data_IF_733024116496
#
_entry.id   IF_733024116496
#
_cell.length_a   1.000
_cell.length_b   1.000
_cell.length_c   1.000
_cell.angle_alpha   90.00
_cell.angle_beta   90.00
_cell.angle_gamma   90.00
#
_symmetry.space_group_name_H-M   'P 1'
#
loop_
_entity.id
_entity.type
_entity.pdbx_description
1 polymer ?
#
# COMPACT_ATOMS: atom_id res chain seq x y z
N UNK A 1 41.64 14.30 12.60
CA UNK A 1 41.18 13.03 12.90
C UNK A 1 41.13 12.43 11.86
N UNK A 2 42.51 11.40 11.52
CA UNK A 2 42.91 11.12 9.87
C UNK A 2 41.76 9.87 9.35
N UNK A 3 41.50 10.29 8.21
CA UNK A 3 40.59 8.93 7.52
C UNK A 3 41.58 7.78 7.74
N UNK A 4 41.61 6.44 8.18
CA UNK A 4 42.33 5.80 7.99
C UNK A 4 41.69 4.80 6.95
N UNK A 5 41.59 4.87 5.76
CA UNK A 5 41.43 3.91 4.74
C UNK A 5 42.04 2.63 4.76
N UNK A 6 41.41 1.49 5.93
CA UNK A 6 42.08 0.30 6.25
C UNK A 6 41.13 -0.70 5.48
N UNK A 7 40.90 -0.58 4.28
CA UNK A 7 40.02 -1.59 3.48
C UNK A 7 39.54 -1.11 1.89
N UNK A 8 40.06 -2.04 1.34
CA UNK A 8 40.20 -1.96 -0.23
C UNK A 8 39.29 -2.69 -0.56
N UNK A 9 37.79 -2.03 -1.27
CA UNK A 9 36.98 -3.17 -1.99
C UNK A 9 36.84 -2.81 -3.74
N UNK A 10 37.21 -3.77 -3.85
CA UNK A 10 37.10 -4.40 -5.33
C UNK A 10 35.88 -4.79 -6.29
N UNK A 11 35.50 -4.16 -7.02
CA UNK A 11 33.82 -4.20 -7.46
C UNK A 11 34.25 -4.16 -8.78
N UNK A 12 33.63 -5.98 -8.78
CA UNK A 12 33.32 -6.46 -10.07
C UNK A 12 34.19 -6.51 -11.16
N UNK A 13 36.04 -6.37 -10.25
CA UNK A 13 37.23 -6.21 -11.17
C UNK A 13 37.08 -5.05 -11.89
N UNK A 14 36.41 -3.92 -11.86
CA UNK A 14 36.27 -3.11 -13.05
C UNK A 14 36.88 -1.34 -11.93
N UNK A 15 36.68 -1.17 -10.52
CA UNK A 15 36.91 0.04 -9.84
C UNK A 15 37.50 -1.24 -8.25
N UNK A 16 38.51 0.23 -7.60
CA UNK A 16 38.92 -0.64 -6.33
C UNK A 16 38.76 1.03 -5.49
N UNK A 17 37.81 0.75 -4.61
CA UNK A 17 37.71 1.82 -3.54
C UNK A 17 38.07 1.56 -2.03
N UNK A 18 38.93 2.64 -1.87
CA UNK A 18 39.92 2.76 -0.23
C UNK A 18 39.17 3.55 0.29
N UNK A 19 38.13 2.84 1.67
CA UNK A 19 37.36 2.94 2.75
C UNK A 19 37.98 2.74 3.91
N UNK A 20 37.49 3.20 5.43
CA UNK A 20 37.42 2.93 6.62
C UNK A 20 36.50 2.05 6.41
N UNK A 21 36.89 1.24 6.97
CA UNK A 21 36.11 -0.30 7.85
C UNK A 21 34.92 -0.07 8.90
N UNK A 22 35.34 0.97 9.78
CA UNK A 22 34.68 1.10 10.84
C UNK A 22 33.31 1.77 10.76
N UNK A 23 33.54 2.60 9.58
CA UNK A 23 32.54 3.22 8.81
C UNK A 23 31.37 2.07 8.01
N UNK A 24 31.72 1.04 7.26
CA UNK A 24 30.95 0.16 6.43
C UNK A 24 30.19 -0.93 7.37
N UNK A 25 31.27 -1.29 8.39
CA UNK A 25 30.80 -2.58 9.27
C UNK A 25 29.57 -2.17 9.85
N UNK A 26 29.40 -1.60 10.87
CA UNK A 26 27.82 -0.73 11.48
C UNK A 26 26.54 -1.29 10.46
N UNK A 27 26.41 -0.97 9.34
CA UNK A 27 25.60 -1.26 8.11
C UNK A 27 25.81 -2.43 8.03
N UNK A 28 26.62 -2.79 7.03
CA UNK A 28 26.52 -4.31 6.46
C UNK A 28 26.89 -5.42 7.10
N UNK A 29 25.68 -6.22 7.22
CA UNK A 29 25.85 -7.45 8.00
C UNK A 29 26.68 -8.48 7.31
N UNK A 30 26.73 -8.36 6.28
CA UNK A 30 27.82 -9.01 5.22
C UNK A 30 29.60 -8.77 5.28
N UNK A 31 30.00 -7.58 5.42
CA UNK A 31 30.86 -7.13 5.90
C UNK A 31 31.30 -6.90 7.22
N UNK A 32 29.94 -7.34 8.04
CA UNK A 32 30.83 -7.45 9.67
C UNK A 32 30.67 -9.25 9.66
N UNK A 33 30.10 -10.17 8.79
CA UNK A 33 30.82 -11.40 9.14
C UNK A 33 31.89 -11.30 8.26
N UNK A 34 32.38 -11.21 7.77
CA UNK A 34 33.25 -11.13 6.59
C UNK A 34 34.14 -11.00 7.35
N UNK A 35 34.43 -10.09 8.66
CA UNK A 35 35.61 -9.41 9.53
C UNK A 35 35.23 -9.87 10.87
N UNK A 36 34.23 -10.30 10.91
CA UNK A 36 34.28 -11.16 12.24
C UNK A 36 35.42 -12.10 13.11
N UNK A 37 36.05 -12.69 12.14
CA UNK A 37 37.45 -13.72 12.40
C UNK A 37 38.75 -13.09 12.17
N UNK A 38 38.90 -11.67 11.51
CA UNK A 38 40.20 -11.03 11.22
C UNK A 38 40.34 -10.32 12.43
N UNK A 39 41.20 -10.99 13.17
CA UNK A 39 42.43 -10.44 13.95
C UNK A 39 42.76 -9.33 13.54
N UNK A 40 42.60 -7.69 13.45
CA UNK A 40 43.27 -6.52 13.37
C UNK A 40 45.12 -6.98 12.88
N UNK A 41 45.93 -7.76 12.02
CA UNK A 41 47.17 -7.18 11.58
C UNK A 41 47.15 -6.22 10.71
N UNK A 42 48.18 -5.50 10.92
CA UNK A 42 48.25 -4.12 10.41
C UNK A 42 48.68 -3.85 8.88
N UNK A 43 47.79 -4.60 8.15
CA UNK A 43 47.75 -4.10 6.77
C UNK A 43 46.07 -3.80 6.45
N UNK A 44 45.86 -3.13 4.93
CA UNK A 44 45.06 -2.76 4.31
C UNK A 44 44.11 -4.43 3.74
N UNK A 45 42.84 -4.57 4.69
CA UNK A 45 41.73 -5.21 4.15
C UNK A 45 41.61 -5.32 2.40
N UNK A 46 41.73 -6.07 1.34
CA UNK A 46 40.99 -6.78 0.81
C UNK A 46 39.96 -7.43 0.85
N UNK A 47 38.72 -6.90 -0.22
CA UNK A 47 37.67 -7.90 -0.42
C UNK A 47 36.78 -7.38 -1.51
N UNK A 48 36.86 -8.31 -2.12
CA UNK A 48 36.27 -8.62 -3.73
C UNK A 48 34.90 -8.63 -3.54
N UNK A 49 34.05 -8.20 -4.46
CA UNK A 49 32.57 -8.14 -4.40
C UNK A 49 32.52 -8.34 -5.67
N UNK A 50 32.01 -9.53 -6.44
CA UNK A 50 31.92 -9.97 -7.94
C UNK A 50 30.18 -9.33 -7.91
N UNK A 51 30.04 -9.55 -9.07
CA UNK A 51 28.67 -9.16 -9.39
C UNK A 51 28.12 -8.06 -8.28
N UNK A 52 28.26 -6.98 -7.97
CA UNK A 52 27.37 -6.13 -7.49
C UNK A 52 26.92 -5.38 -8.62
N UNK A 53 25.13 -4.72 -7.74
CA UNK A 53 24.36 -4.46 -8.78
C UNK A 53 24.63 -3.12 -9.28
N UNK A 54 24.78 -2.67 -10.21
CA UNK A 54 25.42 -1.56 -10.46
C UNK A 54 26.31 -0.96 -10.73
N UNK A 55 27.30 -1.87 -10.40
CA UNK A 55 28.61 -1.98 -10.55
C UNK A 55 29.70 -1.49 -9.21
N UNK A 56 30.37 -0.63 -10.09
CA UNK A 56 31.18 0.89 -9.07
C UNK A 56 30.07 2.08 -8.92
N UNK A 57 29.07 2.61 -10.01
CA UNK A 57 28.13 3.33 -9.34
C UNK A 57 27.18 3.29 -7.77
N UNK A 58 26.91 2.01 -8.35
CA UNK A 58 25.82 1.56 -7.00
C UNK A 58 26.51 0.68 -6.27
N UNK A 59 27.96 0.86 -5.87
CA UNK A 59 28.72 0.37 -4.30
C UNK A 59 28.81 2.01 -3.91
N UNK A 60 29.68 2.51 -5.19
CA UNK A 60 30.05 4.33 -4.83
C UNK A 60 28.35 5.07 -3.66
N UNK A 61 27.39 4.63 -4.46
CA UNK A 61 25.97 5.06 -3.79
C UNK A 61 25.71 4.47 -2.02
N UNK A 62 26.31 2.94 -1.55
CA UNK A 62 26.35 2.44 -0.89
C UNK A 62 27.04 3.17 0.05
N UNK A 63 28.81 3.19 -0.18
CA UNK A 63 29.48 4.08 0.01
C UNK A 63 29.23 5.42 0.76
N UNK A 64 28.66 6.38 -0.01
CA UNK A 64 28.28 7.54 0.49
C UNK A 64 26.96 7.49 1.10
N UNK A 65 26.07 6.68 1.38
CA UNK A 65 25.01 6.24 2.22
C UNK A 65 25.91 5.97 3.61
N UNK A 66 26.61 5.21 4.03
CA UNK A 66 27.08 4.68 4.97
C UNK A 66 27.95 5.78 5.61
N UNK A 67 28.59 6.72 5.05
CA UNK A 67 29.86 7.92 5.05
C UNK A 67 28.85 9.00 5.47
N UNK A 68 27.60 9.45 5.37
CA UNK A 68 26.64 10.09 5.72
C UNK A 68 25.68 9.63 6.50
N UNK A 69 26.24 8.75 7.68
CA UNK A 69 25.69 8.26 8.54
C UNK A 69 24.11 7.75 8.38
N UNK A 70 23.53 7.19 7.17
CA UNK A 70 22.63 6.54 6.63
C UNK A 70 21.76 7.52 6.38
N UNK A 71 21.82 8.75 6.09
CA UNK A 71 21.31 9.81 5.14
C UNK A 71 21.67 9.90 3.99
N UNK A 72 21.23 9.74 3.25
CA UNK A 72 21.34 9.80 1.45
C UNK A 72 20.40 10.68 0.92
N UNK A 73 20.26 11.25 -0.22
CA UNK A 73 19.84 11.92 -0.85
C UNK A 73 19.10 10.51 -1.85
N UNK A 74 18.05 10.01 -1.83
CA UNK A 74 17.35 8.42 -2.12
C UNK A 74 16.09 9.62 -3.12
N UNK A 75 16.30 9.87 -4.26
CA UNK A 75 15.55 9.99 -5.39
C UNK A 75 15.33 8.66 -6.08
N UNK A 76 13.99 8.75 -7.33
CA UNK A 76 13.22 7.76 -7.32
C UNK A 76 14.45 7.43 -8.39
N UNK A 77 15.57 8.02 -9.05
CA UNK A 77 16.67 7.35 -10.06
C UNK A 77 17.59 6.67 -9.43
N UNK A 78 17.82 7.11 -7.65
CA UNK A 78 18.79 6.06 -7.32
C UNK A 78 18.40 5.07 -5.97
N UNK A 79 16.88 5.11 -6.25
CA UNK A 79 16.31 4.00 -4.80
C UNK A 79 16.46 3.05 -5.25
N UNK A 80 16.17 2.34 -6.86
CA UNK A 80 16.28 1.11 -6.91
C UNK A 80 17.75 0.70 -7.11
N UNK A 81 18.61 1.08 -7.93
CA UNK A 81 19.72 0.64 -7.47
C UNK A 81 20.45 0.53 -6.17
N UNK A 82 20.30 2.09 -5.31
CA UNK A 82 20.61 1.63 -3.81
C UNK A 82 19.56 0.41 -2.85
N UNK A 83 18.65 0.34 -3.59
CA UNK A 83 18.07 -0.51 -2.72
C UNK A 83 18.68 -2.36 -3.34
N UNK A 84 19.05 -1.95 -4.05
CA UNK A 84 19.64 -3.63 -5.27
C UNK A 84 20.89 -3.74 -4.41
N UNK A 85 22.22 -2.72 -4.22
CA UNK A 85 23.06 -2.47 -3.61
C UNK A 85 23.31 -3.04 -1.76
N UNK A 86 22.11 -2.33 -1.55
CA UNK A 86 22.05 -2.42 -0.06
C UNK A 86 21.58 -3.95 0.19
N UNK A 87 20.52 -4.27 -0.78
CA UNK A 87 20.06 -6.37 -0.19
C UNK A 87 20.97 -6.88 -0.82
N UNK A 88 22.51 -6.71 -1.36
CA UNK A 88 23.53 -7.91 -2.03
C UNK A 88 24.73 -7.41 -0.82
N UNK A 89 24.47 -6.09 0.21
CA UNK A 89 25.18 -5.42 1.05
C UNK A 89 24.67 -6.33 2.42
N UNK A 90 23.50 -6.87 2.81
CA UNK A 90 22.40 -6.92 3.67
C UNK A 90 22.76 -5.66 4.60
N UNK A 91 22.00 -4.82 4.54
CA UNK A 91 22.18 -3.31 4.83
C UNK A 91 20.58 -3.06 4.96
N UNK A 92 19.46 -3.82 4.91
CA UNK A 92 18.22 -3.66 4.72
C UNK A 92 17.17 -2.85 5.69
N UNK A 93 17.77 -2.88 6.91
CA UNK A 93 17.04 -2.50 7.56
C UNK A 93 17.18 -0.73 8.04
N UNK A 94 18.50 -0.10 7.81
CA UNK A 94 19.12 1.01 7.70
C UNK A 94 18.76 2.18 6.34
N UNK A 95 18.54 1.36 5.81
CA UNK A 95 17.66 1.94 4.19
C UNK A 95 16.55 2.57 3.90
N UNK A 96 16.01 1.23 4.74
CA UNK A 96 14.32 1.76 5.19
C UNK A 96 14.40 2.73 5.75
N UNK A 97 14.94 2.42 7.37
CA UNK A 97 14.84 3.92 7.98
C UNK A 97 15.42 4.99 7.50
N UNK A 98 16.15 5.49 6.95
CA UNK A 98 16.30 6.32 6.18
C UNK A 98 15.39 7.32 4.70
N UNK A 99 15.23 5.71 3.85
CA UNK A 99 13.94 5.99 3.00
C UNK A 99 12.59 6.77 3.90
N UNK A 100 12.42 6.47 5.05
CA UNK A 100 11.18 6.97 5.50
C UNK A 100 11.64 7.94 6.39
N UNK A 101 12.65 8.57 6.73
CA UNK A 101 12.99 9.58 7.61
C UNK A 101 12.60 10.63 5.88
N UNK A 102 13.06 10.15 5.33
CA UNK A 102 12.64 11.43 4.31
C UNK A 102 11.09 11.42 3.86
N UNK A 103 10.59 10.67 3.58
CA UNK A 103 9.06 10.22 3.35
C UNK A 103 8.34 11.10 4.92
N UNK A 104 8.88 11.29 5.99
CA UNK A 104 8.35 12.01 7.20
C UNK A 104 8.52 13.67 7.36
N UNK A 105 9.72 13.92 6.32
CA UNK A 105 10.04 15.27 6.44
C UNK A 105 9.03 15.83 5.25
N UNK A 106 8.54 17.25 5.46
CA UNK A 106 7.78 17.94 4.88
C UNK A 106 8.83 18.61 3.70
N UNK A 107 8.70 18.37 2.42
CA UNK A 107 9.55 18.72 1.10
C UNK A 107 10.12 20.20 1.51
N UNK A 108 11.12 20.47 2.00
CA UNK A 108 11.30 22.19 1.37
C UNK A 108 12.47 22.35 0.65
N UNK A 109 11.29 22.43 -1.04
CA UNK A 109 11.85 22.69 -2.03
C UNK A 109 12.69 24.00 -1.79
N UNK A 110 13.89 23.67 -1.77
CA UNK A 110 14.68 24.80 -1.89
C UNK A 110 14.32 25.34 -3.26
N UNK A 111 13.90 26.81 -3.03
CA UNK A 111 13.77 27.89 -4.74
C UNK A 111 14.86 27.65 -5.21
N UNK A 112 15.27 26.39 -6.29
CA UNK A 112 16.55 26.96 -6.91
C UNK A 112 16.32 28.14 -7.90
N UNK A 113 17.21 29.23 -7.46
CA UNK A 113 17.74 30.52 -8.18
C UNK A 113 17.81 30.24 -9.90
N UNK A 114 17.30 30.18 -10.67
CA UNK A 114 17.50 30.44 -11.92
C UNK A 114 18.68 31.19 -12.10
N UNK A 115 20.35 30.54 -12.26
CA UNK A 115 21.34 31.21 -12.60
C UNK A 115 20.85 31.46 -13.96
N UNK A 116 20.91 32.79 -14.21
CA UNK A 116 21.61 34.01 -15.46
C UNK A 116 21.54 33.09 -16.45
N UNK A 117 20.69 33.03 -17.82
CA UNK A 117 20.98 33.01 -19.25
C UNK A 117 20.84 32.27 -20.11
N UNK A 118 19.46 32.83 -20.70
CA UNK A 118 19.13 32.87 -21.96
C UNK A 118 17.51 33.18 -22.23
N UNK A 119 17.15 34.44 -23.09
CA UNK A 119 16.58 35.48 -23.58
C UNK A 119 14.91 34.86 -24.36
N UNK A 120 14.23 35.67 -23.92
CA UNK A 120 12.48 35.56 -24.41
C UNK A 120 12.12 34.04 -24.45
N UNK A 121 10.48 34.59 -24.07
CA UNK A 121 9.46 35.60 -24.48
C UNK A 121 8.75 35.73 -23.04
N UNK A 122 8.04 36.70 -23.13
CA UNK A 122 7.35 36.85 -22.27
C UNK A 122 5.47 36.65 -22.54
N UNK A 123 4.95 35.57 -22.11
CA UNK A 123 3.29 35.53 -22.27
C UNK A 123 2.92 35.40 -21.17
N UNK A 124 2.37 36.77 -20.61
CA UNK A 124 1.28 36.95 -19.29
C UNK A 124 0.04 36.22 -19.86
N UNK A 125 -0.81 35.67 -18.95
CA UNK A 125 -2.04 35.30 -19.01
C UNK A 125 -2.16 34.83 -17.65
N UNK A 126 -2.96 35.83 -17.23
CA UNK A 126 -4.27 36.39 -15.72
C UNK A 126 -5.34 35.15 -16.53
N UNK A 127 -5.36 34.24 -15.23
CA UNK A 127 -6.44 33.50 -15.52
C UNK A 127 -6.49 33.54 -14.43
N UNK A 128 -7.35 34.81 -12.38
CA UNK A 128 -8.37 33.86 -11.05
C UNK A 128 -7.69 32.93 -10.91
N UNK A 129 -6.91 32.46 -10.53
CA UNK A 129 -6.37 30.56 -10.07
C UNK A 129 -7.12 30.75 -8.42
N UNK A 130 -8.27 29.68 -8.93
CA UNK A 130 -8.46 28.69 -7.47
C UNK A 130 -7.54 27.38 -7.65
N UNK A 131 -5.99 27.52 -7.47
CA UNK A 131 -5.34 26.29 -7.46
C UNK A 131 -4.51 26.55 -5.97
N UNK A 132 -5.31 26.23 -4.90
CA UNK A 132 -5.49 26.49 -3.65
C UNK A 132 -5.26 25.02 -3.07
N UNK A 133 -5.83 23.84 -4.33
CA UNK A 133 -6.49 22.70 -3.67
C UNK A 133 -5.03 21.34 -4.75
N UNK A 134 -4.90 22.17 -5.61
CA UNK A 134 -4.53 21.06 -6.57
C UNK A 134 -2.48 21.29 -6.56
N UNK A 135 -2.64 22.22 -5.91
CA UNK A 135 -0.95 22.28 -5.36
C UNK A 135 -0.66 21.69 -4.10
N UNK A 136 -1.76 21.02 -3.40
CA UNK A 136 -1.55 20.87 -1.82
C UNK A 136 -1.17 18.72 -2.16
N UNK A 137 -1.99 18.35 -3.74
CA UNK A 137 -1.95 16.99 -4.30
C UNK A 137 -0.26 16.52 -4.35
N UNK A 138 0.04 17.66 -5.72
CA UNK A 138 1.54 17.53 -5.63
C UNK A 138 2.50 17.45 -4.63
N UNK A 139 2.56 18.23 -3.15
CA UNK A 139 3.23 18.41 -2.46
C UNK A 139 3.46 16.97 -1.37
N UNK A 140 2.04 16.42 -1.35
CA UNK A 140 2.39 15.48 -0.02
C UNK A 140 2.26 13.85 -0.76
N UNK A 141 2.14 13.95 -2.18
CA UNK A 141 1.91 12.40 -3.01
C UNK A 141 3.01 12.17 -3.68
N UNK A 142 3.80 13.38 -3.65
CA UNK A 142 5.67 13.12 -4.90
C UNK A 142 5.93 11.90 -4.76
N UNK A 143 5.92 11.01 -3.69
CA UNK A 143 6.62 9.76 -3.76
C UNK A 143 6.05 8.56 -3.88
N UNK A 144 4.50 8.87 -4.20
CA UNK A 144 3.60 7.44 -4.75
C UNK A 144 4.31 6.83 -5.91
N UNK A 145 4.65 7.48 -6.49
CA UNK A 145 5.11 6.88 -8.20
C UNK A 145 6.53 6.76 -7.51
N UNK A 146 7.33 7.13 -6.96
CA UNK A 146 8.63 6.57 -6.72
C UNK A 146 8.50 5.59 -5.46
N UNK A 147 7.99 5.01 -4.96
CA UNK A 147 7.82 3.62 -4.43
C UNK A 147 6.64 2.74 -5.22
N UNK A 148 6.11 2.77 -6.40
CA UNK A 148 5.92 1.48 -7.04
C UNK A 148 6.73 0.53 -7.46
N UNK A 149 8.13 0.46 -7.52
CA UNK A 149 8.94 -0.32 -8.00
C UNK A 149 9.01 -1.05 -6.87
N UNK A 150 8.77 -1.17 -5.81
CA UNK A 150 8.91 -1.54 -4.10
C UNK A 150 8.32 -2.40 -4.49
N UNK A 151 8.86 -4.23 -4.09
CA UNK A 151 7.93 -5.28 -4.55
C UNK A 151 6.64 -5.55 -2.92
N UNK A 152 6.27 -6.46 -2.95
CA UNK A 152 5.27 -6.77 -1.66
C UNK A 152 6.15 -7.01 -0.17
N UNK A 153 7.16 -7.07 -0.11
CA UNK A 153 8.27 -7.65 0.84
C UNK A 153 8.49 -6.30 1.49
N UNK A 154 8.75 -5.88 0.36
CA UNK A 154 9.21 -4.35 0.95
C UNK A 154 8.36 -3.28 1.25
N UNK A 155 6.85 -3.37 0.21
CA UNK A 155 6.39 -2.62 0.68
C UNK A 155 5.53 -2.44 2.39
N UNK A 156 5.53 -3.94 2.63
CA UNK A 156 4.95 -4.36 3.85
C UNK A 156 6.15 -3.46 4.73
N UNK A 157 7.32 -4.15 5.07
CA UNK A 157 8.21 -3.15 5.64
C UNK A 157 8.25 -1.64 6.01
N UNK A 158 8.14 -1.32 4.71
CA UNK A 158 8.01 0.32 4.73
C UNK A 158 6.65 1.13 4.85
N UNK A 159 5.73 0.35 4.71
CA UNK A 159 4.48 0.80 5.19
C UNK A 159 4.24 0.90 6.68
N UNK A 160 4.90 -0.34 7.30
CA UNK A 160 4.82 -0.37 8.92
C UNK A 160 6.21 0.45 9.09
N UNK A 161 6.98 0.54 8.99
CA UNK A 161 7.58 1.37 9.54
C UNK A 161 7.31 3.05 9.27
N UNK A 162 6.08 3.41 8.08
CA UNK A 162 5.59 4.61 8.49
C UNK A 162 4.70 4.87 9.35
N UNK A 163 3.77 3.35 9.56
CA UNK A 163 3.14 3.85 10.84
C UNK A 163 3.69 4.23 12.32
N UNK A 164 5.17 3.40 12.30
CA UNK A 164 5.94 3.15 13.53
C UNK A 164 6.38 4.89 13.71
N UNK A 165 6.37 5.90 12.60
CA UNK A 165 7.00 7.04 12.79
C UNK A 165 5.82 8.07 12.34
N UNK A 166 4.40 7.39 13.25
CA UNK A 166 3.44 8.29 12.56
C UNK A 166 2.95 9.39 11.97
N UNK A 167 3.06 8.77 10.32
CA UNK A 167 2.89 8.89 9.53
C UNK A 167 1.33 9.05 9.37
N UNK A 168 1.22 9.98 8.88
CA UNK A 168 -0.96 9.99 8.33
C UNK A 168 -1.38 9.04 8.06
N UNK A 169 -2.32 8.72 8.74
CA UNK A 169 -3.17 7.19 8.17
C UNK A 169 -3.41 7.34 6.73
N UNK A 170 -4.20 8.86 6.75
CA UNK A 170 -5.19 9.01 5.20
C UNK A 170 -3.99 8.92 4.13
N UNK A 171 -2.96 9.44 4.05
CA UNK A 171 -1.51 9.70 3.17
C UNK A 171 -1.31 8.03 3.14
N UNK A 172 -1.19 7.06 3.56
CA UNK A 172 -0.96 6.10 3.93
C UNK A 172 -1.74 5.07 2.97
N UNK A 173 -3.33 5.48 3.31
CA UNK A 173 -4.05 4.30 2.68
C UNK A 173 -4.35 5.22 1.26
N UNK A 174 -4.12 6.08 1.11
CA UNK A 174 -4.17 6.46 -0.59
C UNK A 174 -3.10 6.10 -1.49
N UNK A 175 -2.44 5.67 -0.42
CA UNK A 175 -0.70 5.50 -1.05
C UNK A 175 -0.86 3.58 -1.61
N UNK A 176 -1.40 3.07 -0.52
CA UNK A 176 -1.85 1.47 -0.66
C UNK A 176 -2.83 1.14 -1.79
N UNK A 177 -3.92 1.98 -1.97
CA UNK A 177 -4.72 2.09 -3.23
C UNK A 177 -4.23 2.37 -4.46
N UNK A 178 -3.31 3.52 -4.25
CA UNK A 178 -2.76 4.05 -5.58
C UNK A 178 -1.42 2.56 -5.93
N UNK A 179 -0.81 1.99 -4.90
CA UNK A 179 0.17 1.33 -4.99
C UNK A 179 -0.68 0.11 -5.24
N UNK A 180 -1.75 -0.31 -4.83
CA UNK A 180 -2.52 -1.78 -5.31
C UNK A 180 -2.90 -1.36 -7.25
N UNK A 181 -3.62 -0.15 -7.08
CA UNK A 181 -3.64 -0.03 -8.53
C UNK A 181 -2.71 0.02 -9.82
N UNK A 182 -1.22 1.06 -9.19
CA UNK A 182 -0.43 0.68 -10.07
C UNK A 182 0.00 -0.62 -10.81
N UNK A 183 0.18 -1.23 -9.82
CA UNK A 183 1.04 -2.47 -9.58
C UNK A 183 0.13 -3.87 -10.17
N UNK A 184 -1.13 -3.90 -9.77
CA UNK A 184 -2.27 -4.29 -10.83
C UNK A 184 -1.92 -4.55 -12.22
N UNK A 185 -1.83 -3.38 -12.88
CA UNK A 185 -1.50 -3.27 -14.60
C UNK A 185 -0.04 -3.75 -14.97
N UNK A 186 1.05 -4.08 -14.20
CA UNK A 186 2.76 -4.45 -14.38
C UNK A 186 2.44 -6.10 -13.43
N UNK A 187 2.19 -6.49 -13.04
CA UNK A 187 2.51 -7.63 -12.29
C UNK A 187 1.92 -8.77 -12.86
N UNK A 188 2.20 -10.16 -12.88
CA UNK A 188 1.98 -11.19 -13.20
C UNK A 188 0.17 -11.98 -12.59
N UNK A 189 0.05 -12.49 -12.59
CA UNK A 189 -1.22 -12.97 -11.51
C UNK A 189 -0.91 -14.01 -10.12
N UNK A 190 0.58 -14.09 -9.82
CA UNK A 190 0.63 -14.39 -8.53
C UNK A 190 1.17 -13.72 -7.71
N UNK A 191 2.17 -12.71 -8.60
CA UNK A 191 2.19 -11.24 -7.63
C UNK A 191 1.34 -10.62 -7.83
N UNK A 192 -0.31 -10.60 -8.30
CA UNK A 192 -1.08 -9.69 -8.54
C UNK A 192 -1.83 -10.05 -6.87
N UNK A 193 -2.07 -11.45 -6.87
CA UNK A 193 -2.21 -11.67 -5.96
C UNK A 193 -1.77 -11.97 -4.45
N UNK A 194 0.01 -12.03 -4.20
CA UNK A 194 0.69 -11.36 -2.62
C UNK A 194 0.15 -9.98 -3.03
N UNK A 195 0.25 -8.80 -3.98
CA UNK A 195 0.57 -7.74 -3.44
C UNK A 195 -0.90 -7.52 -3.29
N UNK A 196 -2.07 -7.97 -3.68
CA UNK A 196 -3.38 -7.64 -3.15
C UNK A 196 -3.34 -7.93 -1.40
N UNK A 197 -2.57 -9.53 -1.02
CA UNK A 197 -2.98 -10.04 0.03
C UNK A 197 -1.83 -8.95 1.35
N UNK A 198 -0.91 -8.04 0.67
CA UNK A 198 -0.33 -7.24 1.56
C UNK A 198 -0.73 -5.85 1.73
N UNK A 199 -1.50 -5.41 0.78
CA UNK A 199 -2.38 -4.12 0.67
C UNK A 199 -3.53 -3.97 2.00
N UNK A 200 -4.19 -5.37 1.35
CA UNK A 200 -5.36 -5.53 2.71
C UNK A 200 -4.80 -5.86 4.25
N UNK A 201 -3.43 -6.24 4.20
CA UNK A 201 -2.90 -6.28 5.67
C UNK A 201 -2.51 -5.08 6.23
N UNK A 202 -1.58 -4.47 5.44
CA UNK A 202 -1.80 -3.16 6.02
C UNK A 202 -2.53 -2.19 5.86
N UNK A 203 -3.86 -2.00 5.04
CA UNK A 203 -5.08 -1.18 5.41
C UNK A 203 -5.78 -1.78 6.66
N UNK A 204 -5.42 -2.79 6.97
CA UNK A 204 -5.82 -3.21 8.17
C UNK A 204 -5.20 -2.84 9.58
N UNK A 205 -4.05 -2.38 9.48
CA UNK A 205 -3.15 -1.70 10.35
C UNK A 205 -3.05 -0.10 10.46
N UNK A 206 -4.23 0.39 9.63
CA UNK A 206 -4.60 2.01 9.63
C UNK A 206 -5.65 1.93 10.74
N UNK A 207 -5.65 3.44 10.81
CA UNK A 207 -6.99 3.80 11.27
C UNK A 207 -8.10 3.55 10.87
N UNK A 208 -9.06 2.95 11.14
CA UNK A 208 -10.49 2.89 10.23
C UNK A 208 -11.27 4.06 9.48
N UNK A 209 -11.07 5.09 9.89
CA UNK A 209 -11.71 6.59 9.69
C UNK A 209 -10.74 6.58 8.36
N UNK A 210 -9.44 6.38 8.43
CA UNK A 210 -8.32 6.92 7.31
C UNK A 210 -8.62 6.07 5.56
N UNK A 211 -9.31 4.65 5.90
CA UNK A 211 -9.32 3.78 4.76
C UNK A 211 -10.65 4.14 4.21
N UNK A 212 -10.93 4.14 2.47
CA UNK A 212 -11.71 4.81 1.99
C UNK A 212 -13.16 3.49 1.70
N UNK A 213 -14.11 3.65 2.26
CA UNK A 213 -15.07 2.41 1.62
C UNK A 213 -15.17 1.84 -0.06
N UNK A 214 -14.61 3.10 -0.83
CA UNK A 214 -15.28 2.57 -2.59
C UNK A 214 -13.72 1.83 -2.51
N UNK A 215 -12.71 2.31 -2.02
CA UNK A 215 -11.19 1.92 -2.36
C UNK A 215 -11.52 0.06 -2.08
N UNK A 216 -11.64 -0.17 -1.07
CA UNK A 216 -12.42 -1.38 -0.13
C UNK A 216 -12.90 -2.38 -1.55
N UNK A 217 -14.24 -1.54 -1.86
CA UNK A 217 -15.02 -2.35 -2.53
C UNK A 217 -14.07 -2.69 -4.32
N UNK A 218 -13.50 -1.45 -4.14
CA UNK A 218 -12.61 -2.08 -5.71
C UNK A 218 -11.36 -2.76 -5.44
N UNK A 219 -11.07 -3.01 -4.06
CA UNK A 219 -9.98 -3.89 -3.89
C UNK A 219 -10.92 -5.35 -4.03
N UNK A 220 -12.24 -5.41 -3.26
CA UNK A 220 -12.76 -6.45 -3.72
C UNK A 220 -13.06 -7.08 -4.89
N UNK A 221 -13.59 -6.45 -5.78
CA UNK A 221 -13.83 -6.74 -7.02
C UNK A 221 -12.56 -6.93 -8.16
N UNK A 222 -11.34 -6.31 -7.95
CA UNK A 222 -9.86 -7.46 -7.86
C UNK A 222 -10.18 -8.76 -7.58
N UNK A 223 -9.97 -8.62 -5.76
CA UNK A 223 -10.23 -9.91 -5.02
C UNK A 223 -11.12 -11.16 -5.60
N UNK A 224 -11.84 -11.05 -6.33
CA UNK A 224 -12.85 -12.36 -6.50
C UNK A 224 -11.93 -12.83 -7.70
N UNK A 225 -10.87 -11.89 -8.22
CA UNK A 225 -10.70 -12.70 -9.78
C UNK A 225 -9.25 -13.03 -9.76
N UNK A 226 -8.82 -13.45 -8.37
CA UNK A 226 -7.59 -13.35 -7.93
C UNK A 226 -7.45 -14.51 -7.07
N UNK A 227 -6.81 -15.37 -6.77
CA UNK A 227 -6.15 -16.48 -5.66
C UNK A 227 -5.88 -16.03 -4.44
N UNK A 228 -6.30 -15.34 -3.59
CA UNK A 228 -5.76 -14.78 -2.51
C UNK A 228 -6.55 -16.00 -1.70
N UNK A 229 -5.45 -15.49 -0.56
CA UNK A 229 -5.40 -16.50 1.15
C UNK A 229 -6.89 -16.16 1.56
N UNK A 230 -7.70 -16.91 2.13
CA UNK A 230 -8.56 -16.88 2.90
C UNK A 230 -8.98 -15.92 3.94
N UNK A 231 -7.41 -16.07 4.19
CA UNK A 231 -7.07 -14.95 6.04
C UNK A 231 -6.95 -13.75 4.82
N UNK A 232 -6.62 -13.54 3.98
CA UNK A 232 -6.95 -12.12 3.37
C UNK A 232 -8.43 -11.86 3.11
N UNK A 233 -9.11 -12.80 2.41
CA UNK A 233 -10.18 -12.87 2.17
C UNK A 233 -11.26 -12.13 3.61
N UNK A 234 -10.90 -12.97 4.47
CA UNK A 234 -11.78 -12.57 5.52
C UNK A 234 -11.35 -11.34 6.34
N UNK A 235 -9.83 -10.64 6.20
CA UNK A 235 -9.56 -9.17 6.58
C UNK A 235 -10.31 -8.71 5.82
N UNK A 236 -10.26 -8.39 4.82
CA UNK A 236 -11.03 -7.50 3.60
C UNK A 236 -12.46 -7.40 3.93
N UNK A 237 -13.31 -8.67 3.90
CA UNK A 237 -14.54 -8.82 4.03
C UNK A 237 -14.91 -7.95 5.58
N UNK A 238 -14.06 -7.83 6.87
CA UNK A 238 -14.13 -7.12 7.84
C UNK A 238 -13.86 -5.82 8.04
N UNK A 239 -12.99 -5.47 7.38
CA UNK A 239 -12.67 -4.17 6.84
C UNK A 239 -14.12 -3.15 5.89
N UNK A 240 -14.34 -4.08 5.04
CA UNK A 240 -15.68 -3.63 4.32
C UNK A 240 -17.24 -3.67 4.95
N UNK A 241 -17.35 -4.37 5.92
CA UNK A 241 -18.49 -4.99 6.90
C UNK A 241 -18.09 -3.94 7.71
N UNK A 242 -17.20 -3.34 8.59
CA UNK A 242 -16.96 -2.19 9.43
C UNK A 242 -17.38 -0.94 8.95
N UNK A 243 -17.66 -0.84 7.59
CA UNK A 243 -17.85 0.59 7.08
C UNK A 243 -19.12 0.43 5.93
N UNK A 244 -19.67 -0.79 6.20
CA UNK A 244 -21.00 -0.70 5.28
C UNK A 244 -22.15 0.30 5.76
N UNK A 245 -22.22 1.08 6.37
CA UNK A 245 -23.01 2.49 6.76
C UNK A 245 -22.47 3.66 5.82
N UNK A 246 -21.84 3.20 4.95
CA UNK A 246 -20.82 3.94 3.92
C UNK A 246 -21.26 3.37 2.40
N UNK A 247 -21.43 2.14 2.26
CA UNK A 247 -21.77 1.27 1.41
C UNK A 247 -23.09 2.35 0.02
N UNK A 248 -23.10 2.32 -0.87
CA UNK A 248 -24.19 2.17 -2.00
C UNK A 248 -24.60 0.92 -2.40
N UNK A 249 -25.67 0.71 -3.11
CA UNK A 249 -26.02 -0.25 -3.70
C UNK A 249 -25.29 -1.17 -4.54
N UNK A 250 -24.91 -0.20 -5.45
CA UNK A 250 -23.69 -0.47 -6.78
C UNK A 250 -22.47 -1.08 -5.91
N UNK A 251 -22.12 -1.28 -4.57
CA UNK A 251 -21.09 -1.87 -4.03
C UNK A 251 -20.70 -2.86 -3.69
N UNK A 252 -22.85 -3.65 -3.20
CA UNK A 252 -23.36 -4.33 -3.24
C UNK A 252 -23.39 -5.23 -4.25
N UNK A 253 -23.58 -4.58 -5.58
CA UNK A 253 -24.07 -5.88 -6.70
C UNK A 253 -23.14 -6.26 -7.17
N UNK A 254 -22.10 -7.19 -6.55
CA UNK A 254 -21.62 -7.92 -6.63
C UNK A 254 -21.46 -9.25 -7.95
N UNK A 255 -21.09 -9.44 -8.91
CA UNK A 255 -21.65 -11.01 -9.79
C UNK A 255 -21.28 -11.89 -9.08
N UNK A 256 -22.07 -12.97 -9.26
CA UNK A 256 -21.62 -14.63 -8.46
C UNK A 256 -20.46 -15.29 -9.73
N UNK A 257 -19.83 -15.66 -8.89
CA UNK A 257 -18.16 -15.81 -9.57
C UNK A 257 -18.42 -17.24 -9.95
N UNK A 258 -19.91 -18.09 -10.43
CA UNK A 258 -20.04 -19.32 -10.72
C UNK A 258 -20.80 -19.76 -12.05
N UNK A 259 -21.41 -17.96 -12.22
CA UNK A 259 -21.93 -18.37 -13.29
C UNK A 259 -23.03 -19.40 -13.70
N UNK A 260 -23.90 -19.80 -13.04
CA UNK A 260 -24.82 -21.39 -12.61
C UNK A 260 -25.80 -21.21 -11.44
N UNK A 261 -25.82 -19.68 -10.88
CA UNK A 261 -26.66 -19.71 -9.21
C UNK A 261 -26.71 -17.55 -9.64
N UNK A 262 -27.47 -18.01 -8.51
CA UNK A 262 -27.97 -15.81 -8.63
C UNK A 262 -26.80 -15.25 -9.08
N UNK A 263 -27.79 -14.10 -9.87
CA UNK A 263 -26.99 -13.35 -10.90
C UNK A 263 -26.13 -12.52 -9.72
N UNK A 264 -26.12 -12.17 -8.59
CA UNK A 264 -25.38 -11.12 -7.64
C UNK A 264 -25.10 -12.31 -6.40
N UNK A 265 -23.95 -12.20 -5.55
CA UNK A 265 -22.90 -12.70 -4.46
C UNK A 265 -24.19 -12.35 -3.35
N UNK A 266 -24.98 -13.43 -3.44
CA UNK A 266 -25.52 -12.99 -2.16
C UNK A 266 -24.65 -13.66 -0.70
N UNK A 267 -24.14 -14.14 -0.62
CA UNK A 267 -23.37 -14.97 0.18
C UNK A 267 -22.19 -14.03 0.80
N UNK A 268 -21.67 -13.37 -0.05
CA UNK A 268 -20.80 -12.13 0.37
C UNK A 268 -21.00 -11.06 0.81
N UNK A 269 -22.65 -10.51 0.61
CA UNK A 269 -23.55 -9.82 1.02
C UNK A 269 -23.62 -10.24 3.25
N UNK A 270 -24.40 -10.99 2.64
CA UNK A 270 -24.52 -11.98 3.98
C UNK A 270 -23.11 -11.76 5.04
N UNK A 271 -22.08 -12.06 4.84
CA UNK A 271 -20.79 -11.84 5.10
C UNK A 271 -20.75 -10.46 5.89
N UNK A 272 -20.50 -9.53 4.83
CA UNK A 272 -20.22 -8.40 5.20
C UNK A 272 -21.01 -8.00 6.42
N UNK A 273 -22.47 -8.25 6.21
CA UNK A 273 -23.65 -7.55 7.41
C UNK A 273 -23.28 -8.52 8.37
N UNK A 274 -22.97 -10.02 8.45
CA UNK A 274 -21.81 -10.69 10.05
C UNK A 274 -21.27 -9.98 10.18
N UNK A 275 -20.28 -9.48 9.74
CA UNK A 275 -18.92 -8.60 10.28
C UNK A 275 -19.57 -7.18 10.54
N UNK A 276 -20.18 -6.69 10.32
CA UNK A 276 -20.60 -5.61 10.26
C UNK A 276 -21.24 -5.28 11.86
N UNK A 277 -22.21 -6.42 11.68
CA UNK A 277 -22.85 -6.72 13.25
C UNK A 277 -21.93 -7.09 14.28
N UNK A 278 -20.84 -7.67 14.15
CA UNK A 278 -19.97 -7.77 15.46
C UNK A 278 -19.34 -6.76 15.57
N UNK A 279 -19.42 -5.76 15.12
CA UNK A 279 -19.02 -4.66 15.46
C UNK A 279 -19.68 -3.72 16.60
N UNK A 280 -19.45 -2.32 16.95
CA UNK A 280 -20.21 -0.91 17.53
C UNK A 280 -20.42 -0.60 16.12
N UNK A 281 -21.76 -0.11 16.60
CA UNK A 281 -22.43 0.99 15.81
C UNK A 281 -23.50 1.50 16.37
N UNK A 282 -23.95 2.79 15.87
CA UNK A 282 -24.86 3.91 16.15
C UNK A 282 -26.19 3.37 16.19
N UNK A 283 -27.41 3.47 16.35
CA UNK A 283 -28.85 3.43 15.97
C UNK A 283 -28.61 4.04 14.43
N UNK A 284 -28.43 5.14 14.47
CA UNK A 284 -28.00 5.90 12.68
C UNK A 284 -27.73 5.11 11.62
N UNK A 285 -26.53 4.50 12.01
CA UNK A 285 -25.62 3.67 11.31
C UNK A 285 -26.21 2.63 10.71
N UNK A 286 -27.07 1.78 11.84
CA UNK A 286 -27.63 0.72 11.45
C UNK A 286 -29.06 0.71 10.93
N UNK A 287 -29.67 2.11 10.96
CA UNK A 287 -31.01 2.16 9.83
C UNK A 287 -30.47 2.61 8.90
N UNK A 288 -29.23 3.19 8.46
CA UNK A 288 -28.91 3.12 6.95
C UNK A 288 -28.12 1.32 6.46
N UNK A 289 -27.75 0.79 6.80
CA UNK A 289 -27.48 0.04 6.70
C UNK A 289 -28.78 -0.85 6.21
N UNK A 290 -30.05 -1.09 7.31
CA UNK A 290 -30.98 -1.49 7.15
C UNK A 290 -31.58 -1.23 5.28
N UNK A 291 -32.04 0.00 5.36
CA UNK A 291 -32.20 0.85 4.18
C UNK A 291 -31.39 0.10 3.03
N UNK A 292 -30.36 0.21 3.15
CA UNK A 292 -29.28 -0.63 1.83
C UNK A 292 -29.31 -1.95 1.24
N UNK A 293 -29.88 -2.58 3.18
CA UNK A 293 -30.15 -3.89 2.85
C UNK A 293 -31.42 -4.13 2.03
N UNK A 294 -32.55 -3.43 2.31
CA UNK A 294 -34.13 -3.43 2.39
C UNK A 294 -33.77 -2.93 0.43
N UNK A 295 -33.09 -2.30 0.30
CA UNK A 295 -33.04 -1.89 -1.42
C UNK A 295 -32.28 -3.16 -2.14
N UNK A 296 -30.71 -3.77 -1.32
CA UNK A 296 -30.95 -5.13 -2.00
C UNK A 296 -31.43 -6.37 -2.17
N UNK A 297 -32.10 -6.30 -1.01
CA UNK A 297 -33.47 -7.48 -1.22
C UNK A 297 -34.24 -7.13 -2.28
N UNK A 298 -34.72 -5.86 -2.64
CA UNK A 298 -35.55 -5.94 -3.54
C UNK A 298 -35.10 -6.16 -5.18
N UNK A 299 -34.02 -5.75 -5.18
CA UNK A 299 -33.25 -5.75 -6.19
C UNK A 299 -32.98 -7.46 -6.53
N UNK A 300 -32.72 -8.22 -5.63
CA UNK A 300 -32.00 -9.61 -6.23
C UNK A 300 -33.39 -10.71 -5.62
N UNK A 301 -34.50 -9.73 -5.17
CA UNK A 301 -36.02 -10.66 -5.51
C UNK A 301 -36.41 -11.10 -6.36
N UNK A 302 -36.39 -10.94 -7.68
CA UNK A 302 -36.47 -11.26 -8.91
C UNK A 302 -35.67 -12.43 -9.82
N UNK A 303 -34.80 -12.51 -8.94
CA UNK A 303 -34.14 -13.46 -9.66
C UNK A 303 -34.37 -15.00 -9.33
N UNK A 304 -35.17 -16.07 -10.45
CA UNK A 304 -35.73 -16.86 -10.31
C UNK A 304 -34.61 -18.08 -9.56
N UNK A 305 -33.39 -17.60 -9.51
CA UNK A 305 -32.21 -18.85 -9.00
C UNK A 305 -31.71 -18.47 -7.69
N UNK A 306 -32.45 -17.46 -7.38
CA UNK A 306 -32.13 -16.99 -5.77
C UNK A 306 -33.13 -18.34 -5.11
N UNK A 307 -32.01 -19.23 -3.54
CA UNK A 307 -33.06 -20.13 -2.93
C UNK A 307 -33.75 -19.47 -2.00
N UNK A 308 -35.26 -19.97 -1.57
CA UNK A 308 -35.88 -19.69 -0.46
C UNK A 308 -34.51 -19.19 0.64
N UNK A 309 -33.93 -20.24 1.09
CA UNK A 309 -33.08 -20.35 2.57
C UNK A 309 -31.81 -19.10 1.97
N UNK A 310 -31.48 -18.59 0.72
CA UNK A 310 -31.13 -17.15 1.12
C UNK A 310 -31.35 -16.22 0.91
N UNK A 311 -32.62 -15.96 0.54
CA UNK A 311 -33.62 -15.01 0.85
C UNK A 311 -33.99 -14.77 2.03
N UNK A 312 -34.89 -15.60 2.59
CA UNK A 312 -35.22 -15.98 4.09
C UNK A 312 -33.55 -15.34 4.87
N UNK A 313 -32.60 -15.72 4.89
CA UNK A 313 -31.10 -15.41 5.45
C UNK A 313 -31.15 -13.99 5.20
N UNK A 314 -31.86 -13.26 3.95
CA UNK A 314 -31.44 -12.06 3.84
C UNK A 314 -32.10 -10.62 4.80
N UNK A 315 -33.60 -11.39 4.58
CA UNK A 315 -34.73 -11.01 5.42
C UNK A 315 -34.24 -11.06 7.01
N UNK A 316 -33.54 -11.78 7.75
CA UNK A 316 -33.43 -12.09 9.14
C UNK A 316 -32.37 -11.69 9.01
N UNK A 317 -31.58 -11.05 8.54
CA UNK A 317 -30.02 -10.92 8.64
C UNK A 317 -29.96 -9.48 10.07
N UNK A 318 -31.07 -8.79 9.84
CA UNK A 318 -30.91 -7.66 10.70
C UNK A 318 -31.76 -7.46 12.04
N UNK A 319 -31.34 -6.86 12.99
CA UNK A 319 -32.34 -7.30 14.07
C UNK A 319 -33.61 -5.98 14.04
N UNK A 320 -34.01 -6.27 14.83
CA UNK A 320 -36.10 -5.75 14.94
C UNK A 320 -35.32 -4.16 14.64
N UNK A 321 -34.84 -3.84 15.75
CA UNK A 321 -34.40 -2.46 16.18
C UNK A 321 -33.71 -1.50 15.35
N UNK A 322 -33.28 -1.93 13.54
CA UNK A 322 -32.71 -1.54 12.85
C UNK A 322 -34.04 -1.26 11.86
N UNK A 323 -35.33 -1.15 12.11
CA UNK A 323 -36.20 -1.04 10.88
C UNK A 323 -37.03 -0.05 12.16
N UNK A 324 -37.62 0.74 11.14
CA UNK A 324 -38.60 1.71 11.41
C UNK A 324 -39.91 0.79 10.87
N UNK A 325 -39.96 0.81 9.36
CA UNK A 325 -40.86 0.18 9.32
C UNK A 325 -40.65 -1.36 8.40
N UNK A 326 -41.10 -2.39 7.53
CA UNK A 326 -40.99 -3.02 7.59
C UNK A 326 -41.27 -3.22 5.65
N UNK A 327 -41.89 -2.10 5.42
CA UNK A 327 -42.68 -2.22 3.94
C UNK A 327 -42.15 -2.84 2.98
N UNK A 328 -40.95 -2.10 2.43
CA UNK A 328 -39.88 -2.39 1.62
C UNK A 328 -39.14 -4.15 1.50
N UNK A 329 -39.59 -4.69 2.67
CA UNK A 329 -39.34 -6.06 2.67
C UNK A 329 -40.33 -6.78 2.66
N UNK A 330 -41.75 -6.51 2.43
CA UNK A 330 -43.18 -7.16 2.32
C UNK A 330 -43.07 -6.93 0.88
N UNK A 331 -42.61 -5.67 0.41
CA UNK A 331 -42.70 -5.54 -1.05
C UNK A 331 -41.61 -6.53 -1.61
N UNK A 332 -40.71 -6.49 -1.50
CA UNK A 332 -39.82 -7.71 -1.89
C UNK A 332 -40.35 -8.48 -1.74
N UNK A 333 -40.95 -9.61 -0.48
CA UNK A 333 -40.94 -10.57 -0.62
C UNK A 333 -42.17 -11.08 -1.45
N UNK A 334 -43.00 -10.02 -1.81
CA UNK A 334 -44.39 -9.90 -2.49
C UNK A 334 -43.94 -10.33 -4.45
N UNK A 335 -42.46 -9.56 -4.66
CA UNK A 335 -41.91 -9.65 -5.84
C UNK A 335 -41.18 -10.92 -6.08
N UNK A 336 -40.71 -11.45 -5.29
CA UNK A 336 -39.68 -13.08 -4.81
C UNK A 336 -40.93 -13.78 -4.89
N UNK A 337 -41.92 -13.65 -4.25
CA UNK A 337 -42.91 -15.03 -4.35
C UNK A 337 -43.86 -14.83 -6.16
N UNK A 338 -43.98 -14.05 -6.31
CA UNK A 338 -44.14 -13.62 -8.19
C UNK A 338 -43.45 -14.87 -9.37
N UNK A 339 -41.85 -14.90 -8.72
CA UNK A 339 -41.59 -15.38 -9.71
C UNK A 339 -41.09 -17.00 -9.85
#
# INVERSE_FOLDING_TARGET
>A
MGFCCDLEVDVNGEETFLLDKKILIPFSSKLSRLFSGLTSKAGTLKVILPDFPGGAEGFELIARFCYNNGRAEISPFNAVLLNCAACFMEMDQKILDSLVGRLALPSVVSPCTPSSGCSSFQLSSDTRSTDSVKNSWSRTTWWFEDLVFLNADLIDKVVKMMVSQKLDHVTLSRFLFYYQKSRFFIAGPAEKSKTTEVVVTLLSSLDRSSVSCKGLYDILRMALSLKVSKCCKNILESLIGSQLDQATLDNLLVPSPHGKGCIYYVNLVLRLLKSFLGGQFSSTQLKKVAALMDLYIAEVAPDSSLKPTKFVALVAALPDSARDSYDGIYQATDIYLEV
#
